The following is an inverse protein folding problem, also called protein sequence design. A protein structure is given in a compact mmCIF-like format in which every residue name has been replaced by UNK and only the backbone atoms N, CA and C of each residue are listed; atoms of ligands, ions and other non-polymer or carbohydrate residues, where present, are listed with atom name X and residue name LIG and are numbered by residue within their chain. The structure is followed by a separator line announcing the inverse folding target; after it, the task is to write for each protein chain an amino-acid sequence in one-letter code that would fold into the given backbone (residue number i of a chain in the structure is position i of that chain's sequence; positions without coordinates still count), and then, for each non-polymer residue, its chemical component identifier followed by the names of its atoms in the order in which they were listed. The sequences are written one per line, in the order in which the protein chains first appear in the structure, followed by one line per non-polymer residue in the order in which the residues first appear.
data_IF_949944595236
#
_entry.id   IF_949944595236
#
_cell.length_a   1.000
_cell.length_b   1.000
_cell.length_c   1.000
_cell.angle_alpha   90.00
_cell.angle_beta   90.00
_cell.angle_gamma   90.00
#
_symmetry.space_group_name_H-M   'P 1'
#
loop_
_entity.id
_entity.type
_entity.pdbx_description
1 polymer ?
#
# COMPACT_ATOMS: atom_id res chain seq x y z
N UNK A 1 -13.81 -20.78 -28.17
CA UNK A 1 -14.20 -19.49 -29.00
C UNK A 1 -14.29 -18.35 -27.85
N UNK A 2 -13.34 -18.18 -26.78
CA UNK A 2 -13.44 -17.71 -25.57
C UNK A 2 -14.16 -15.89 -25.91
N UNK A 3 -15.18 -15.87 -25.79
CA UNK A 3 -15.66 -14.69 -25.41
C UNK A 3 -14.76 -13.30 -24.62
N UNK A 4 -13.49 -12.33 -24.73
CA UNK A 4 -13.34 -11.48 -24.50
C UNK A 4 -14.03 -10.76 -24.06
N UNK A 5 -14.70 -9.88 -22.93
CA UNK A 5 -15.20 -9.04 -22.56
C UNK A 5 -14.30 -7.75 -22.64
N UNK A 6 -14.81 -7.18 -23.56
CA UNK A 6 -14.07 -5.25 -23.61
C UNK A 6 -14.23 -4.79 -22.84
N UNK A 7 -13.33 -4.54 -22.16
CA UNK A 7 -12.82 -3.08 -21.42
C UNK A 7 -13.11 -2.03 -21.89
N UNK A 8 -14.62 -2.26 -21.88
CA UNK A 8 -14.87 -0.43 -22.64
C UNK A 8 -15.11 0.16 -21.40
N UNK A 9 -14.47 0.93 -21.06
CA UNK A 9 -14.78 2.67 -20.64
C UNK A 9 -13.06 2.76 -19.85
N UNK A 10 -12.27 2.91 -20.20
CA UNK A 10 -11.63 4.49 -20.21
C UNK A 10 -12.55 5.59 -20.74
N UNK A 11 -12.98 5.65 -19.39
CA UNK A 11 -13.33 6.98 -19.47
C UNK A 11 -12.47 8.27 -20.34
N UNK A 12 -13.05 8.23 -21.93
CA UNK A 12 -12.49 9.38 -22.08
C UNK A 12 -13.69 10.79 -22.14
N UNK A 13 -13.65 11.69 -21.97
CA UNK A 13 -14.06 13.00 -22.43
C UNK A 13 -15.43 13.61 -21.27
N UNK A 14 -14.89 14.23 -20.21
CA UNK A 14 -15.37 15.49 -20.02
C UNK A 14 -14.49 16.71 -19.43
N UNK A 15 -14.38 17.38 -19.68
CA UNK A 15 -13.67 18.71 -19.27
C UNK A 15 -14.67 18.96 -18.04
N UNK A 16 -13.56 18.68 -16.71
CA UNK A 16 -13.76 18.59 -15.56
C UNK A 16 -13.75 19.73 -15.35
N UNK A 17 -14.62 20.20 -14.99
CA UNK A 17 -14.27 22.02 -13.86
C UNK A 17 -13.27 21.66 -12.98
N UNK A 18 -12.17 21.28 -13.06
CA UNK A 18 -11.44 20.79 -12.35
C UNK A 18 -10.71 20.48 -10.99
N UNK A 19 -11.49 21.59 -10.16
CA UNK A 19 -11.26 21.55 -8.94
C UNK A 19 -12.09 21.30 -7.87
N UNK A 20 -13.58 21.37 -8.09
CA UNK A 20 -14.41 21.18 -7.59
C UNK A 20 -14.59 19.86 -6.96
N UNK A 21 -14.86 18.87 -8.36
CA UNK A 21 -14.32 17.16 -8.72
C UNK A 21 -13.23 16.90 -7.57
N UNK A 22 -12.06 17.26 -7.68
CA UNK A 22 -10.84 17.15 -7.18
C UNK A 22 -10.81 17.20 -5.54
N UNK A 23 -11.67 18.32 -5.19
CA UNK A 23 -12.08 18.65 -3.80
C UNK A 23 -13.09 18.09 -3.11
N UNK A 24 -13.76 17.67 -4.08
CA UNK A 24 -15.24 16.75 -3.26
C UNK A 24 -14.07 15.28 -3.48
N UNK A 25 -13.90 14.52 -4.21
CA UNK A 25 -12.76 13.25 -4.26
C UNK A 25 -11.89 13.83 -3.20
N UNK A 26 -10.40 14.12 -2.83
CA UNK A 26 -9.96 14.50 -2.47
C UNK A 26 -10.72 14.22 -0.44
N UNK A 27 -11.76 15.12 -0.22
CA UNK A 27 -12.82 15.21 0.51
C UNK A 27 -13.18 13.73 1.22
N UNK A 28 -13.48 13.60 0.35
CA UNK A 28 -14.37 12.08 0.50
C UNK A 28 -13.01 10.75 0.51
N UNK A 29 -11.91 10.41 0.17
CA UNK A 29 -11.04 9.54 0.24
C UNK A 29 -10.38 9.71 1.61
N UNK A 30 -10.27 11.25 1.90
CA UNK A 30 -9.58 11.77 3.24
C UNK A 30 -10.53 11.59 4.51
N UNK A 31 -11.70 11.50 4.43
CA UNK A 31 -13.07 11.05 5.35
C UNK A 31 -12.90 9.80 5.58
N UNK A 32 -12.64 8.91 4.58
CA UNK A 32 -12.86 7.78 4.32
C UNK A 32 -11.99 7.34 5.16
N UNK A 33 -10.70 7.45 5.17
CA UNK A 33 -9.63 7.28 5.47
C UNK A 33 -8.85 7.42 6.73
N UNK A 34 -9.81 8.44 7.41
CA UNK A 34 -9.73 8.76 8.99
C UNK A 34 -10.75 7.95 9.84
N UNK A 35 -11.34 7.22 9.05
CA UNK A 35 -12.60 6.07 10.08
C UNK A 35 -11.55 4.80 10.66
N UNK A 36 -12.47 4.12 11.89
CA UNK A 36 -11.32 3.70 12.12
C UNK A 36 -11.86 2.17 10.98
N UNK A 37 -10.57 0.99 11.15
CA UNK A 37 -10.85 -0.35 10.30
C UNK A 37 -11.13 0.22 8.83
N UNK A 38 -10.54 0.95 8.01
CA UNK A 38 -9.71 1.07 6.84
C UNK A 38 -8.63 0.30 6.54
N UNK A 39 -9.12 -0.18 4.97
CA UNK A 39 -7.71 -0.41 4.53
C UNK A 39 -6.77 0.38 4.27
N UNK A 40 -5.16 0.57 4.76
CA UNK A 40 -4.31 1.33 4.44
C UNK A 40 -3.58 1.45 3.16
N UNK A 41 -3.72 2.14 2.54
CA UNK A 41 -3.11 2.81 1.13
C UNK A 41 -1.62 3.10 1.58
N UNK A 42 -0.44 2.60 -0.15
CA UNK A 42 1.11 3.38 0.13
C UNK A 42 0.73 4.97 0.42
N UNK A 43 -0.42 6.04 0.03
CA UNK A 43 -0.20 6.63 0.59
C UNK A 43 0.21 7.31 2.07
N UNK A 44 -0.73 6.37 2.77
CA UNK A 44 -0.59 6.63 4.32
C UNK A 44 0.97 6.40 4.82
N UNK A 45 1.48 5.27 4.31
CA UNK A 45 3.04 5.14 4.67
C UNK A 45 3.98 6.55 4.30
N UNK A 46 3.25 7.05 3.23
CA UNK A 46 4.29 8.34 2.17
C UNK A 46 4.02 9.53 3.35
N UNK A 47 2.72 9.87 3.76
CA UNK A 47 2.35 10.84 4.54
C UNK A 47 3.24 10.08 6.15
N UNK A 48 2.92 9.35 6.84
CA UNK A 48 3.41 8.58 7.98
C UNK A 48 4.84 8.92 7.61
N UNK A 49 6.15 8.60 6.77
CA UNK A 49 7.38 9.05 6.14
C UNK A 49 7.42 10.43 6.81
N UNK A 50 7.02 10.87 6.44
CA UNK A 50 7.04 12.71 6.35
C UNK A 50 6.44 13.47 7.49
N UNK A 51 5.88 12.78 8.31
CA UNK A 51 4.89 12.99 9.70
C UNK A 51 6.58 12.58 10.76
N UNK A 52 6.53 11.35 10.78
CA UNK A 52 7.85 10.79 11.51
C UNK A 52 9.33 11.57 11.21
N UNK A 53 9.33 12.07 9.81
CA UNK A 53 10.57 12.55 9.43
C UNK A 53 11.61 11.09 9.67
N UNK A 54 11.15 10.14 9.06
CA UNK A 54 12.06 8.98 9.25
C UNK A 54 11.71 7.91 7.88
N UNK A 55 12.40 7.68 7.37
CA UNK A 55 12.70 6.55 6.06
C UNK A 55 11.62 5.44 6.72
N UNK A 56 10.59 4.92 5.56
CA UNK A 56 10.04 3.69 5.73
C UNK A 56 10.31 2.54 4.57
N UNK A 57 10.85 1.68 4.90
CA UNK A 57 10.99 0.78 4.00
C UNK A 57 9.91 -0.47 4.07
N UNK A 58 9.14 -0.48 2.71
CA UNK A 58 8.22 -1.13 2.93
C UNK A 58 8.21 -2.58 1.82
N UNK A 59 8.23 -3.66 2.05
CA UNK A 59 8.59 -4.95 1.26
C UNK A 59 7.30 -5.30 1.31
N UNK A 60 6.71 -6.02 -0.10
CA UNK A 60 6.12 -7.02 -0.49
C UNK A 60 6.01 -8.34 -0.65
N UNK A 61 5.68 -9.46 -0.10
CA UNK A 61 5.53 -10.86 -0.02
C UNK A 61 5.59 -11.21 -1.70
N UNK A 62 6.43 -12.08 -2.23
CA UNK A 62 6.25 -12.75 -3.76
C UNK A 62 5.33 -13.48 -3.49
N UNK A 63 4.00 -13.04 -3.64
CA UNK A 63 2.73 -13.33 -3.79
C UNK A 63 2.00 -12.51 -4.99
N UNK A 64 0.99 -12.49 -5.40
CA UNK A 64 0.08 -11.96 -6.21
C UNK A 64 0.85 -11.24 -7.45
N UNK A 65 -0.23 -10.16 -8.44
CA UNK A 65 0.58 -9.33 -9.33
C UNK A 65 1.86 -9.38 -9.32
N UNK A 66 2.38 -9.14 -9.74
CA UNK A 66 3.84 -8.45 -10.38
C UNK A 66 3.64 -6.73 -10.16
N UNK A 67 2.93 -6.03 -10.64
CA UNK A 67 2.90 -4.46 -10.80
C UNK A 67 2.43 -4.53 -9.05
N UNK A 68 2.03 -4.79 -8.41
CA UNK A 68 1.82 -4.66 -7.17
C UNK A 68 3.38 -4.90 -6.28
N UNK A 69 3.98 -5.48 -5.98
CA UNK A 69 5.67 -5.73 -5.88
C UNK A 69 6.41 -4.37 -6.23
N UNK A 70 6.32 -4.02 -7.74
CA UNK A 70 7.00 -2.88 -8.20
C UNK A 70 6.41 -1.66 -7.72
N UNK A 71 5.17 -1.37 -7.07
CA UNK A 71 4.74 -0.13 -6.26
C UNK A 71 4.54 -0.24 -5.06
N UNK A 72 4.70 -1.13 -4.11
CA UNK A 72 4.49 -1.04 -2.74
C UNK A 72 5.61 -1.75 -2.13
N UNK A 73 6.65 -2.33 -3.11
CA UNK A 73 7.81 -2.61 -2.30
C UNK A 73 8.67 -1.77 -2.86
N UNK A 74 9.23 -0.52 -1.52
CA UNK A 74 9.83 0.85 -1.91
C UNK A 74 10.36 0.92 -0.36
N UNK A 75 11.17 1.58 -0.90
CA UNK A 75 11.83 3.11 0.29
C UNK A 75 10.76 4.30 0.15
N UNK A 76 10.66 4.56 1.28
CA UNK A 76 9.97 5.57 1.32
C UNK A 76 10.91 7.03 2.33
N UNK A 77 11.22 8.11 1.51
CA UNK A 77 11.85 9.25 1.84
C UNK A 77 11.48 10.42 2.58
N UNK A 78 11.44 10.98 3.76
CA UNK A 78 10.88 12.29 4.33
C UNK A 78 11.17 12.94 3.40
N UNK A 79 10.81 13.83 3.44
CA UNK A 79 10.88 15.63 3.21
C UNK A 79 11.77 16.68 3.91
N UNK A 80 11.89 16.01 5.50
CA UNK A 80 12.78 16.55 6.28
C UNK A 80 12.99 15.48 7.41
N UNK A 81 14.24 15.33 7.37
CA UNK A 81 14.84 13.85 8.31
C UNK A 81 15.02 14.69 9.88
N UNK A 82 13.97 13.78 10.88
CA UNK A 82 14.48 13.48 12.12
C UNK A 82 15.30 12.51 12.57
N UNK A 83 15.43 11.57 11.87
CA UNK A 83 16.40 10.72 12.13
C UNK A 83 17.17 9.27 11.14
N UNK A 84 18.39 9.01 11.04
CA UNK A 84 18.62 8.48 10.06
C UNK A 84 17.78 6.38 10.35
N UNK A 85 17.62 6.78 11.06
CA UNK A 85 16.79 5.15 11.35
C UNK A 85 15.34 4.81 10.42
N UNK A 86 15.90 3.67 10.22
CA UNK A 86 14.50 3.09 9.33
C UNK A 86 13.24 2.21 9.86
N UNK A 87 11.99 2.23 9.80
CA UNK A 87 11.00 1.65 10.40
C UNK A 87 10.90 1.00 8.82
N UNK A 88 10.88 -0.82 9.46
CA UNK A 88 10.54 -1.63 8.47
C UNK A 88 8.74 -1.81 7.95
N UNK A 89 8.49 -1.92 7.17
CA UNK A 89 7.16 -2.98 7.50
C UNK A 89 6.63 -3.97 6.31
N UNK A 90 6.16 -4.50 6.63
CA UNK A 90 5.41 -5.47 5.42
C UNK A 90 3.83 -5.55 4.99
N UNK A 91 3.52 -5.88 3.40
CA UNK A 91 2.68 -6.00 2.84
C UNK A 91 1.78 -7.24 3.52
N UNK A 92 0.60 -7.21 4.27
CA UNK A 92 0.18 -8.54 4.78
C UNK A 92 -1.48 -8.60 3.92
N UNK A 93 -2.60 -10.03 4.05
CA UNK A 93 -3.37 -10.26 3.59
C UNK A 93 -4.21 -10.41 4.92
N UNK A 94 -5.23 -9.92 5.65
CA UNK A 94 -6.53 -10.65 6.47
C UNK A 94 -7.23 -11.30 6.10
N UNK A 95 -7.15 -11.53 4.57
CA UNK A 95 -8.03 -12.39 3.83
C UNK A 95 -7.45 -14.15 2.57
N UNK A 96 -8.42 -14.77 3.23
CA UNK A 96 -8.19 -15.95 3.10
C UNK A 96 -8.21 -15.90 1.53
N UNK A 97 -6.82 -16.36 0.73
CA UNK A 97 -7.17 -15.96 -0.81
C UNK A 97 -6.94 -17.57 -1.57
N UNK A 98 -7.48 -18.63 -1.43
CA UNK A 98 -7.62 -19.19 -2.05
C UNK A 98 -5.91 -20.04 -3.46
N UNK A 99 -6.18 -18.85 -4.38
CA UNK A 99 -5.05 -18.92 -4.96
C UNK A 99 -3.71 -17.77 -5.03
N UNK A 100 -2.63 -17.91 -4.52
CA UNK A 100 -1.76 -17.01 -4.68
C UNK A 100 -1.34 -15.99 -5.82
N UNK A 101 -1.96 -16.18 -6.78
CA UNK A 101 -1.74 -15.36 -7.80
C UNK A 101 -2.70 -14.07 -7.49
N UNK A 102 -3.95 -14.06 -6.58
CA UNK A 102 -4.86 -13.15 -6.78
C UNK A 102 -4.76 -12.64 -5.63
N UNK A 103 -3.60 -12.75 -4.54
CA UNK A 103 -3.17 -12.36 -3.31
C UNK A 103 -3.38 -10.71 -3.42
N UNK A 104 -3.85 -10.02 -2.25
CA UNK A 104 -3.91 -8.19 -2.47
C UNK A 104 -3.78 -8.33 -0.99
N UNK A 105 -3.04 -7.27 -0.76
CA UNK A 105 -2.63 -6.76 0.16
C UNK A 105 -3.56 -5.71 1.01
N UNK A 106 -3.82 -6.01 1.91
CA UNK A 106 -4.95 -5.03 2.72
C UNK A 106 -4.62 -4.60 4.04
N UNK A 107 -3.33 -5.28 4.98
CA UNK A 107 -3.02 -4.89 5.52
C UNK A 107 -1.57 -4.19 6.06
N UNK A 108 -0.81 -4.03 7.28
CA UNK A 108 0.42 -3.33 7.22
C UNK A 108 0.78 -4.11 8.51
N UNK A 109 2.20 -4.71 8.49
CA UNK A 109 2.73 -5.39 10.16
C UNK A 109 4.29 -4.64 10.18
N UNK A 110 4.24 -4.20 11.50
CA UNK A 110 5.76 -3.71 11.66
C UNK A 110 6.83 -5.17 11.48
N UNK A 111 7.79 -4.49 10.72
CA UNK A 111 8.82 -5.61 11.19
C UNK A 111 9.90 -4.77 12.31
N UNK A 112 9.99 -5.90 12.71
CA UNK A 112 11.16 -5.54 14.16
C UNK A 112 12.24 -6.41 13.52
N UNK A 113 13.95 -5.94 13.66
CA UNK A 113 14.68 -6.42 13.78
C UNK A 113 15.22 -7.74 14.45
N UNK A 114 15.50 -8.99 14.20
CA UNK A 114 15.83 -9.71 15.41
C UNK A 114 16.96 -9.43 15.40
N UNK A 115 17.29 -9.69 16.81
CA UNK A 115 18.30 -9.54 17.40
C UNK A 115 19.70 -10.71 16.90
N UNK A 116 19.29 -11.25 16.73
CA UNK A 116 20.07 -12.93 16.25
C UNK A 116 18.37 -13.70 15.51
N UNK A 117 19.20 -14.71 14.02
CA UNK A 117 18.45 -15.23 13.69
C UNK A 117 17.33 -16.04 14.34
N UNK A 118 15.88 -16.28 15.02
CA UNK A 118 15.55 -17.30 15.40
C UNK A 118 15.60 -18.48 14.36
N UNK A 119 16.05 -19.27 15.03
CA UNK A 119 16.10 -20.62 14.66
C UNK A 119 14.43 -21.72 14.73
N UNK A 120 14.08 -21.56 13.89
CA UNK A 120 12.48 -22.00 13.95
C UNK A 120 12.93 -23.20 13.42
N UNK A 121 12.54 -24.17 14.36
CA UNK A 121 12.48 -25.89 14.38
C UNK A 121 10.76 -26.09 13.77
N UNK A 122 10.94 -26.40 12.61
CA UNK A 122 9.13 -26.98 12.25
C UNK A 122 9.08 -28.26 12.21
N UNK A 123 8.25 -28.26 13.00
CA UNK A 123 8.07 -29.92 13.32
C UNK A 123 7.14 -29.77 12.40
#
# INVERSE_FOLDING_TARGET
MIKVAELSSCRTDKNINDFEEVNQIYERETVYTVQLCTDMCLWHLMAASDVLGRTIVSVYPNKGPACHHKLLDRTLKPSKFVSPDAILVMWSSCREIPNPDYWVANHISLLLPLSQPATIEIE
#
